data_IF_315553958246
#
_entry.id   IF_315553958246
#
_cell.length_a   1.000
_cell.length_b   1.000
_cell.length_c   1.000
_cell.angle_alpha   90.00
_cell.angle_beta   90.00
_cell.angle_gamma   90.00
#
_symmetry.space_group_name_H-M   'P 1'
#
loop_
_entity.id
_entity.type
_entity.pdbx_description
1 polymer ?
#
# COMPACT_ATOMS: atom_id res chain seq x y z
N UNK A 1 -8.01 6.16 11.38
CA UNK A 1 -7.11 7.15 10.16
C UNK A 1 -6.11 6.97 10.98
N UNK A 2 -5.05 6.25 10.73
CA UNK A 2 -3.97 5.64 12.36
C UNK A 2 -2.35 5.96 11.51
N UNK A 3 -2.27 5.57 10.23
CA UNK A 3 -1.16 5.41 10.10
C UNK A 3 -0.25 6.29 9.15
N UNK A 4 -1.58 7.34 9.10
CA UNK A 4 0.00 8.31 8.24
C UNK A 4 0.35 8.91 10.27
N UNK A 5 1.75 8.75 10.16
CA UNK A 5 2.34 9.34 11.04
C UNK A 5 2.36 11.13 10.39
N UNK A 6 2.72 11.78 11.63
CA UNK A 6 2.63 13.16 11.33
C UNK A 6 3.98 13.41 10.70
N UNK A 7 3.72 13.97 9.66
CA UNK A 7 4.52 14.09 8.42
C UNK A 7 4.85 13.53 7.09
N UNK A 8 3.99 12.60 7.33
CA UNK A 8 3.80 11.29 6.42
C UNK A 8 3.04 12.00 4.97
N UNK A 9 3.71 12.29 3.96
CA UNK A 9 3.36 12.68 3.03
C UNK A 9 2.84 11.52 1.30
N UNK A 10 2.09 11.58 0.69
CA UNK A 10 1.71 10.07 0.12
C UNK A 10 2.93 10.20 -1.28
N UNK A 11 3.18 8.69 -1.09
CA UNK A 11 4.15 8.64 -2.46
C UNK A 11 4.27 9.10 -3.75
N UNK A 12 5.41 9.44 -4.74
CA UNK A 12 4.59 9.45 -6.19
C UNK A 12 3.66 7.89 -6.76
N UNK A 13 3.27 9.09 -7.55
CA UNK A 13 1.84 7.91 -8.77
C UNK A 13 2.69 6.92 -9.26
N UNK A 14 3.83 7.09 -9.99
CA UNK A 14 4.92 6.09 -10.16
C UNK A 14 4.49 4.56 -8.96
N UNK A 15 4.91 5.34 -7.98
CA UNK A 15 4.99 4.13 -6.48
C UNK A 15 4.04 3.20 -6.58
N UNK A 16 2.70 4.00 -6.98
CA UNK A 16 1.27 3.08 -6.57
C UNK A 16 1.31 2.65 -7.73
N UNK A 17 1.78 2.70 -9.17
CA UNK A 17 1.31 2.44 -10.33
C UNK A 17 2.61 0.80 -10.59
N UNK A 18 2.94 1.03 -9.84
CA UNK A 18 4.23 0.13 -10.39
C UNK A 18 4.00 -1.28 -9.26
N UNK A 19 4.25 -0.49 -8.14
CA UNK A 19 4.00 -1.25 -6.57
C UNK A 19 2.79 -2.23 -6.67
N UNK A 20 1.66 -1.57 -6.75
CA UNK A 20 0.83 -2.17 -6.90
C UNK A 20 -0.10 -3.06 -7.98
N UNK A 21 0.10 -2.77 -8.96
CA UNK A 21 0.35 -4.06 -10.34
C UNK A 21 1.06 -4.94 -9.95
N UNK A 22 2.28 -5.78 -8.94
CA UNK A 22 2.69 -6.60 -8.81
C UNK A 22 1.69 -7.88 -8.45
N UNK A 23 0.36 -7.56 -7.73
CA UNK A 23 -0.90 -8.04 -7.38
C UNK A 23 0.11 -9.27 -6.50
N UNK A 24 0.56 -8.84 -5.26
CA UNK A 24 1.19 -9.50 -4.20
C UNK A 24 1.18 -8.93 -2.59
N UNK A 25 1.80 -9.40 -1.86
CA UNK A 25 1.53 -8.94 -0.34
C UNK A 25 2.06 -7.15 -0.39
N UNK A 26 3.10 -6.50 -1.58
CA UNK A 26 3.14 -5.84 -0.83
C UNK A 26 2.90 -4.83 -1.49
N UNK A 27 2.10 -5.09 -2.44
CA UNK A 27 1.39 -4.27 -3.46
C UNK A 27 0.51 -4.95 -4.21
N UNK A 28 -0.89 -4.32 -3.96
CA UNK A 28 -1.86 -5.04 -4.42
C UNK A 28 -3.59 -4.14 -4.44
N UNK A 29 -4.59 -4.44 -5.03
CA UNK A 29 -6.24 -3.88 -4.49
C UNK A 29 -6.66 -5.14 -4.17
N UNK A 30 -6.74 -5.45 -3.00
CA UNK A 30 -6.71 -6.23 -2.25
C UNK A 30 -6.98 -7.63 -2.26
N UNK A 31 -7.73 -8.43 -1.84
CA UNK A 31 -7.98 -10.08 -2.22
C UNK A 31 -9.22 -10.46 -3.15
N UNK A 32 -9.03 -11.52 -4.10
CA UNK A 32 -10.44 -11.99 -4.57
C UNK A 32 -10.68 -12.87 -3.80
N UNK A 33 -11.88 -13.59 -3.84
CA UNK A 33 -12.91 -14.37 -2.96
C UNK A 33 -11.99 -15.97 -3.07
N UNK A 34 -10.99 -16.20 -3.10
CA UNK A 34 -10.07 -16.92 -3.15
C UNK A 34 -8.88 -16.85 -2.44
N UNK A 35 -8.80 -15.92 -2.09
CA UNK A 35 -7.96 -15.01 -0.97
C UNK A 35 -6.76 -14.56 -1.84
N UNK A 36 -6.77 -14.84 -3.63
CA UNK A 36 -5.48 -14.57 -3.71
C UNK A 36 -5.36 -12.81 -4.07
N UNK A 37 -3.85 -12.22 -3.92
CA UNK A 37 -3.95 -10.80 -4.45
C UNK A 37 -3.87 -10.19 -5.42
N UNK A 38 -5.01 -9.35 -5.99
CA UNK A 38 -5.33 -8.72 -7.11
C UNK A 38 -4.55 -7.83 -7.45
N UNK A 39 -4.00 -7.71 -8.43
CA UNK A 39 -3.30 -6.46 -9.21
C UNK A 39 -4.13 -5.32 -9.59
N UNK A 40 -3.79 -4.29 -9.30
CA UNK A 40 -4.72 -2.78 -9.61
C UNK A 40 -3.85 -2.57 -11.21
N UNK A 41 -5.31 -2.04 -11.85
CA UNK A 41 -5.57 -1.01 -12.83
C UNK A 41 -4.73 0.28 -12.74
N UNK A 42 -4.19 0.95 -13.87
CA UNK A 42 -3.49 1.73 -13.41
C UNK A 42 -4.18 3.28 -12.74
N UNK A 43 -5.42 2.93 -13.24
CA UNK A 43 -6.82 3.84 -12.52
C UNK A 43 -6.94 3.57 -10.65
N UNK A 44 -6.82 2.47 -10.75
CA UNK A 44 -6.90 2.16 -9.31
C UNK A 44 -5.79 2.21 -8.58
N UNK A 45 -4.69 2.03 -8.92
CA UNK A 45 -3.23 2.06 -8.22
C UNK A 45 -3.28 2.52 -6.97
N UNK A 46 -3.74 4.08 -6.93
CA UNK A 46 -3.74 4.72 -5.84
C UNK A 46 -4.84 4.11 -4.99
N UNK A 47 -5.70 2.72 -4.76
CA UNK A 47 -6.81 2.65 -4.29
C UNK A 47 -6.14 1.41 -3.58
N UNK A 48 -5.19 0.95 -3.57
CA UNK A 48 -4.81 -0.35 -3.62
C UNK A 48 -3.69 -0.22 -2.24
N UNK A 49 -2.77 -0.79 -2.17
CA UNK A 49 -1.43 -0.76 -1.12
C UNK A 49 -1.06 1.06 -0.95
N UNK A 50 -1.02 1.39 0.84
CA UNK A 50 -0.55 2.70 0.48
C UNK A 50 1.52 2.78 0.28
N UNK A 51 1.28 4.11 -0.20
CA UNK A 51 2.87 4.35 -0.51
C UNK A 51 3.06 5.53 0.04
N UNK A 52 4.13 5.83 0.64
CA UNK A 52 4.53 7.09 1.44
C UNK A 52 5.69 7.45 1.40
N UNK A 53 6.50 8.53 1.32
CA UNK A 53 7.14 9.32 2.07
C UNK A 53 6.98 9.55 3.44
N UNK A 54 8.10 9.23 3.98
CA UNK A 54 8.30 9.60 5.71
C UNK A 54 9.70 9.35 6.14
N UNK A 55 10.19 10.23 7.50
CA UNK A 55 11.23 10.32 7.73
C UNK A 55 11.42 9.22 8.72
N UNK A 56 10.13 8.79 9.44
CA UNK A 56 10.23 7.64 9.94
C UNK A 56 10.82 6.23 9.47
N UNK A 57 11.62 5.94 10.56
CA UNK A 57 12.14 4.67 9.83
C UNK A 57 11.05 3.53 10.26
N UNK A 58 10.28 3.37 11.33
CA UNK A 58 9.34 2.69 11.36
C UNK A 58 7.59 2.74 11.38
N UNK A 59 6.84 2.17 10.38
CA UNK A 59 5.34 2.42 10.80
C UNK A 59 4.76 2.38 12.25
N UNK A 60 3.76 3.07 12.57
CA UNK A 60 3.03 3.04 14.17
C UNK A 60 2.59 1.72 14.34
N UNK A 61 2.33 1.15 14.74
CA UNK A 61 2.11 -0.29 15.29
C UNK A 61 3.49 -1.42 15.48
N UNK A 62 2.85 -2.35 16.47
CA UNK A 62 3.86 -3.42 16.76
C UNK A 62 4.27 -4.62 15.80
N UNK A 63 3.11 -4.73 14.87
CA UNK A 63 3.05 -5.53 13.40
C UNK A 63 3.25 -5.10 11.89
N UNK A 64 4.09 -4.07 11.93
CA UNK A 64 3.82 -3.63 10.99
C UNK A 64 5.17 -3.11 10.36
N UNK A 65 6.16 -3.37 9.12
CA UNK A 65 7.08 -3.46 8.84
C UNK A 65 7.01 -2.36 7.37
N UNK A 66 8.33 -1.29 7.36
CA UNK A 66 8.10 -0.57 6.07
C UNK A 66 9.13 -1.24 4.92
N UNK A 67 8.21 -1.44 3.88
CA UNK A 67 8.48 -1.87 2.21
C UNK A 67 9.70 -1.17 1.55
N UNK A 68 10.69 -1.34 1.48
CA UNK A 68 11.26 -0.09 0.61
C UNK A 68 11.39 -0.98 -0.81
N UNK A 69 10.96 -0.43 -1.95
CA UNK A 69 11.49 -0.99 -3.35
C UNK A 69 11.62 0.59 -4.19
N UNK A 70 12.19 -0.29 -5.09
CA UNK A 70 13.11 0.78 -6.37
C UNK A 70 12.62 0.51 -7.30
N UNK A 71 11.69 1.29 -7.97
CA UNK A 71 11.02 1.28 -9.35
C UNK A 71 11.61 2.21 -10.53
N UNK A 72 11.70 1.22 -11.73
CA UNK A 72 11.84 2.30 -12.94
C UNK A 72 11.11 2.91 -13.55
N UNK A 73 11.29 4.15 -13.51
CA UNK A 73 10.08 4.69 -14.53
C UNK A 73 10.74 5.98 -15.48
N UNK A 74 10.65 5.78 -16.85
CA UNK A 74 11.02 6.71 -17.47
C UNK A 74 12.74 6.56 -17.35
N UNK A 75 13.33 5.69 -17.23
CA UNK A 75 14.56 5.59 -17.17
C UNK A 75 15.63 5.90 -15.88
N UNK A 76 14.37 6.68 -15.08
CA UNK A 76 15.24 7.35 -13.81
C UNK A 76 14.37 5.95 -12.34
N UNK A 77 15.25 5.60 -11.38
CA UNK A 77 15.20 5.33 -10.57
C UNK A 77 14.28 5.84 -9.34
N UNK A 78 13.48 5.40 -8.77
CA UNK A 78 12.59 6.04 -7.97
C UNK A 78 12.29 4.80 -6.85
N UNK A 79 12.50 5.91 -5.50
CA UNK A 79 12.94 4.69 -4.64
C UNK A 79 11.17 5.08 -3.58
N UNK A 80 10.48 3.76 -3.35
CA UNK A 80 9.21 3.84 -3.01
C UNK A 80 8.96 3.15 -1.14
N UNK A 81 8.17 3.77 -0.84
CA UNK A 81 8.06 2.83 0.61
C UNK A 81 6.50 2.99 1.29
N UNK A 82 6.36 1.72 1.29
CA UNK A 82 5.12 0.86 1.89
C UNK A 82 5.15 0.23 3.12
N UNK A 83 3.98 -0.34 3.36
CA UNK A 83 3.70 -0.94 4.55
C UNK A 83 3.32 -2.04 4.74
N UNK A 84 3.86 -3.25 5.55
CA UNK A 84 3.48 -4.26 5.39
C UNK A 84 2.89 -4.59 6.52
N UNK A 85 1.52 -5.06 7.03
CA UNK A 85 1.36 -5.28 8.24
C UNK A 85 1.05 -7.22 8.33
N UNK A 86 2.07 -7.77 8.89
CA UNK A 86 2.07 -9.33 9.62
C UNK A 86 0.97 -8.75 10.64
N UNK A 87 -0.42 -9.77 10.08
CA UNK A 87 -1.25 -10.68 11.56
C UNK A 87 -0.87 -11.38 11.59
N UNK A 88 -0.63 -11.81 12.99
CA UNK A 88 -0.31 -13.01 13.92
C UNK A 88 -1.20 -13.16 13.68
N UNK A 89 -1.76 -15.01 13.26
CA UNK A 89 -2.50 -15.77 13.29
C UNK A 89 -3.15 -15.90 14.48
N UNK A 90 -4.88 -15.27 14.53
CA UNK A 90 -5.59 -16.04 15.39
C UNK A 90 -6.64 -14.94 15.65
N UNK A 91 -7.68 -14.61 14.65
CA UNK A 91 -8.77 -14.15 14.82
C UNK A 91 -9.43 -13.09 13.82
N UNK A 92 -9.12 -12.36 12.62
CA UNK A 92 -9.38 -11.33 12.05
C UNK A 92 -9.74 -12.05 10.69
N UNK A 93 -11.13 -13.14 10.25
CA UNK A 93 -11.30 -12.89 8.90
C UNK A 93 -11.82 -11.91 8.22
N UNK A 94 -12.53 -10.78 9.29
CA UNK A 94 -13.51 -9.79 8.69
C UNK A 94 -12.42 -8.40 8.84
N UNK A 95 -11.47 -8.21 8.99
CA UNK A 95 -10.42 -6.87 9.38
C UNK A 95 -9.76 -6.61 8.58
N UNK A 96 -10.21 -5.55 7.39
CA UNK A 96 -9.05 -4.90 5.85
C UNK A 96 -7.98 -4.53 6.53
N UNK A 97 -7.14 -5.47 5.57
CA UNK A 97 -5.48 -5.04 6.06
C UNK A 97 -5.44 -3.40 5.78
N UNK A 98 -4.93 -2.67 7.06
CA UNK A 98 -4.16 -1.85 7.38
C UNK A 98 -3.44 -0.82 6.25
N UNK A 99 -2.99 -1.47 6.31
CA UNK A 99 -1.90 -1.17 4.87
C UNK A 99 -2.57 -0.93 3.39
N UNK A 100 -4.04 -1.71 3.00
CA UNK A 100 -5.16 -1.29 2.36
C UNK A 100 -5.56 0.47 2.57
N UNK A 101 -5.43 1.07 1.33
CA UNK A 101 -6.54 2.20 1.58
C UNK A 101 -8.14 1.87 1.77
N UNK A 102 -8.26 2.83 3.06
CA UNK A 102 -9.73 1.89 3.78
C UNK A 102 -11.24 2.47 2.72
N UNK A 103 -11.69 1.79 2.46
CA UNK A 103 -12.82 1.87 1.52
C UNK A 103 -13.46 2.88 1.65
N UNK A 104 -13.90 3.92 0.28
CA UNK A 104 -14.84 5.30 0.96
C UNK A 104 -13.58 6.34 0.89
N UNK A 105 -12.26 6.29 1.06
CA UNK A 105 -11.14 7.00 1.06
C UNK A 105 -11.56 7.27 -0.35
N UNK A 106 -11.59 8.47 -0.65
CA UNK A 106 -11.27 9.15 -1.71
C UNK A 106 -9.68 9.19 -2.07
N UNK A 107 -9.70 8.20 -4.01
CA UNK A 107 -8.64 8.11 -3.81
C UNK A 107 -8.10 8.41 -5.60
N UNK A 108 -9.38 9.24 -6.31
CA UNK A 108 -9.29 9.59 -7.63
C UNK A 108 -10.36 10.30 -8.02
N UNK A 109 -10.62 10.99 -9.01
CA UNK A 109 -11.83 11.27 -9.34
C UNK A 109 -12.20 10.40 -10.05
N UNK A 110 -13.88 10.24 -8.90
CA UNK A 110 -14.59 8.98 -9.04
C UNK A 110 -14.57 7.70 -8.61
N UNK A 111 -13.50 7.78 -7.06
CA UNK A 111 -12.96 6.59 -7.25
C UNK A 111 -12.61 6.96 -5.34
#
# INVERSE_FOLDING_TARGET
MDFYVPGARPAHDACFQDVNAAGNAFGNCGKDGQGNYMKCEKSDAKCGKIQCHSAAKKPKGTNAVSIDTTIRTDGMEVKCRGTYVYTTQDGQGDLPDPGLVMTGTKCGEGK
#
